data_IF_620805270982
#
_entry.id   IF_620805270982
#
_cell.length_a   1.000
_cell.length_b   1.000
_cell.length_c   1.000
_cell.angle_alpha   90.00
_cell.angle_beta   90.00
_cell.angle_gamma   90.00
#
_symmetry.space_group_name_H-M   'P 1'
#
loop_
_entity.id
_entity.type
_entity.pdbx_description
1 polymer ?
#
# COMPACT_ATOMS: atom_id res chain seq x y z
N UNK A 1 -43.96 35.55 -59.31
CA UNK A 1 -45.61 34.78 -59.43
C UNK A 1 -45.92 34.53 -58.20
N UNK A 2 -46.69 35.38 -57.55
CA UNK A 2 -47.97 35.45 -56.96
C UNK A 2 -48.66 34.54 -56.16
N UNK A 3 -48.98 34.05 -55.01
CA UNK A 3 -50.01 34.76 -54.21
C UNK A 3 -50.22 33.90 -53.62
N UNK A 4 -50.76 33.85 -52.19
CA UNK A 4 -51.79 34.04 -50.86
C UNK A 4 -52.01 34.29 -49.67
N UNK A 5 -51.59 34.73 -48.66
CA UNK A 5 -52.84 34.68 -47.45
C UNK A 5 -54.10 34.03 -47.18
N UNK A 6 -54.40 33.76 -46.15
CA UNK A 6 -55.76 34.09 -45.20
C UNK A 6 -54.83 33.67 -44.11
N UNK A 7 -55.21 35.06 -43.29
CA UNK A 7 -55.69 34.86 -41.92
C UNK A 7 -57.27 34.49 -41.42
N UNK A 8 -57.07 33.81 -39.95
CA UNK A 8 -58.19 33.83 -39.38
C UNK A 8 -57.90 34.09 -37.80
N UNK A 9 -58.65 34.69 -37.44
CA UNK A 9 -58.13 35.28 -35.85
C UNK A 9 -59.42 34.31 -35.39
N UNK A 10 -58.76 34.87 -33.57
CA UNK A 10 -59.22 35.24 -32.14
C UNK A 10 -60.09 34.14 -31.41
N UNK A 11 -59.70 33.42 -29.69
CA UNK A 11 -60.21 33.10 -29.08
C UNK A 11 -59.64 33.17 -28.11
N UNK A 12 -59.68 34.01 -26.71
CA UNK A 12 -59.31 34.51 -25.37
C UNK A 12 -60.24 33.65 -24.57
N UNK A 13 -58.92 32.67 -23.78
CA UNK A 13 -60.02 32.16 -22.63
C UNK A 13 -59.15 32.00 -21.62
N UNK A 14 -59.01 33.09 -20.61
CA UNK A 14 -58.36 33.36 -19.46
C UNK A 14 -58.52 31.92 -18.62
N UNK A 15 -57.74 31.06 -17.89
CA UNK A 15 -57.76 30.52 -16.87
C UNK A 15 -56.71 30.75 -15.99
N UNK A 16 -57.24 31.52 -14.86
CA UNK A 16 -56.25 31.51 -13.48
C UNK A 16 -55.79 30.25 -12.69
N UNK A 17 -54.72 29.99 -12.93
CA UNK A 17 -54.83 28.72 -11.81
C UNK A 17 -53.63 29.10 -10.47
N UNK A 18 -54.07 29.32 -9.13
CA UNK A 18 -53.60 29.07 -7.88
C UNK A 18 -52.51 28.81 -7.84
N UNK A 19 -51.42 29.34 -6.96
CA UNK A 19 -50.00 28.83 -6.96
C UNK A 19 -50.39 28.09 -5.79
N UNK A 20 -49.41 26.75 -5.98
CA UNK A 20 -49.13 25.90 -4.90
C UNK A 20 -47.40 25.98 -4.38
N UNK A 21 -47.44 26.67 -3.55
CA UNK A 21 -45.71 26.37 -2.74
C UNK A 21 -45.87 25.03 -2.45
N UNK A 22 -45.03 24.57 -3.41
CA UNK A 22 -44.35 23.24 -2.70
C UNK A 22 -43.21 23.03 -2.46
N UNK A 23 -42.84 22.86 -0.59
CA UNK A 23 -41.53 22.97 0.33
C UNK A 23 -40.52 22.03 -0.47
N UNK A 24 -39.15 22.43 -0.44
CA UNK A 24 -38.02 21.64 -0.64
C UNK A 24 -38.62 20.98 0.75
N UNK A 25 -38.80 19.62 0.16
CA UNK A 25 -38.22 18.37 0.63
C UNK A 25 -37.12 17.75 -0.06
N UNK A 26 -35.80 17.63 0.62
CA UNK A 26 -34.63 16.25 0.23
C UNK A 26 -35.18 15.50 0.19
N UNK A 27 -35.77 15.25 -1.41
CA UNK A 27 -35.98 13.60 -2.24
C UNK A 27 -34.87 12.96 -2.10
N UNK A 28 -34.40 11.91 -0.88
CA UNK A 28 -33.88 10.72 -1.63
C UNK A 28 -34.21 9.92 -2.72
N UNK A 29 -33.40 9.85 -3.87
CA UNK A 29 -33.86 9.05 -5.02
C UNK A 29 -34.34 7.91 -4.84
N UNK A 30 -35.20 7.93 -4.83
CA UNK A 30 -36.68 6.61 -5.40
C UNK A 30 -35.92 5.57 -5.87
N UNK A 31 -35.05 5.70 -6.77
CA UNK A 31 -34.20 5.08 -8.38
C UNK A 31 -33.52 4.02 -7.59
N UNK A 32 -32.76 4.01 -6.61
CA UNK A 32 -31.77 3.14 -6.15
C UNK A 32 -32.55 1.85 -5.31
N UNK A 33 -33.74 2.09 -4.39
CA UNK A 33 -33.90 0.85 -3.98
C UNK A 33 -34.73 -0.32 -4.82
N UNK A 34 -34.76 0.10 -5.79
CA UNK A 34 -35.57 -0.66 -6.81
C UNK A 34 -34.83 -1.47 -8.10
N UNK A 35 -33.36 -1.40 -7.97
CA UNK A 35 -32.02 -1.86 -8.78
C UNK A 35 -32.39 -3.17 -8.28
N UNK A 36 -32.29 -4.38 -9.08
CA UNK A 36 -31.78 -5.33 -9.11
C UNK A 36 -30.69 -6.02 -9.75
N UNK A 37 -29.89 -7.10 -9.38
CA UNK A 37 -29.01 -7.91 -10.14
C UNK A 37 -27.88 -8.26 -9.27
N UNK A 38 -26.88 -8.44 -9.47
CA UNK A 38 -25.50 -8.66 -8.58
C UNK A 38 -24.46 -7.45 -9.00
N UNK A 39 -23.75 -7.45 -8.03
CA UNK A 39 -22.30 -6.62 -7.60
C UNK A 39 -21.39 -7.48 -7.13
N UNK A 40 -20.18 -7.72 -7.84
CA UNK A 40 -19.04 -9.01 -7.97
C UNK A 40 -17.50 -8.09 -7.52
N UNK A 41 -17.22 -8.36 -6.64
CA UNK A 41 -16.09 -7.85 -5.24
C UNK A 41 -15.17 -8.82 -5.54
N UNK A 42 -14.11 -8.32 -5.70
CA UNK A 42 -12.49 -8.84 -5.82
C UNK A 42 -11.64 -8.39 -4.79
N UNK A 43 -11.54 -9.25 -3.59
CA UNK A 43 -10.83 -8.98 -2.40
C UNK A 43 -9.40 -9.92 -2.34
N UNK A 44 -8.69 -9.35 -1.17
CA UNK A 44 -7.59 -10.44 -1.49
C UNK A 44 -7.85 -11.10 -0.42
N UNK A 45 -7.17 -12.95 0.03
CA UNK A 45 -7.42 -13.24 1.39
C UNK A 45 -6.99 -12.83 2.12
N UNK A 46 -6.66 -11.49 2.34
CA UNK A 46 -6.04 -10.48 4.01
C UNK A 46 -7.62 -10.23 4.33
N UNK A 47 -8.39 -10.16 3.72
CA UNK A 47 -9.44 -9.33 3.79
C UNK A 47 -10.76 -10.53 4.09
N UNK A 48 -10.40 -11.74 3.94
CA UNK A 48 -11.01 -13.23 4.45
C UNK A 48 -10.74 -13.76 5.86
N UNK A 49 -9.21 -13.65 5.82
CA UNK A 49 -8.91 -13.93 7.42
C UNK A 49 -8.45 -13.15 8.50
N UNK A 50 -8.06 -11.69 7.81
CA UNK A 50 -7.79 -10.76 8.78
C UNK A 50 -8.89 -9.63 9.25
N UNK A 51 -10.21 -9.45 8.27
CA UNK A 51 -11.11 -8.98 8.71
C UNK A 51 -12.78 -9.27 8.02
N UNK A 52 -12.34 -10.41 8.29
CA UNK A 52 -14.59 -11.04 7.76
C UNK A 52 -15.18 -10.52 8.42
N UNK A 53 -15.03 -9.96 9.01
CA UNK A 53 -16.22 -9.11 10.35
C UNK A 53 -17.02 -7.88 9.86
N UNK A 54 -15.61 -7.17 9.31
CA UNK A 54 -15.81 -5.70 7.94
C UNK A 54 -16.57 -5.88 7.18
N UNK A 55 -16.13 -7.25 6.58
CA UNK A 55 -16.65 -7.70 4.95
C UNK A 55 -18.34 -7.54 5.05
N UNK A 56 -18.52 -8.71 6.39
CA UNK A 56 -19.93 -8.60 6.20
C UNK A 56 -20.95 -7.84 7.38
N UNK A 57 -20.16 -6.61 7.81
CA UNK A 57 -20.86 -5.48 8.17
C UNK A 57 -21.24 -4.54 6.82
N UNK A 58 -19.98 -4.18 6.11
CA UNK A 58 -20.73 -3.34 5.17
C UNK A 58 -21.34 -4.36 4.08
N UNK A 59 -21.54 -5.24 3.45
CA UNK A 59 -22.62 -6.26 3.27
C UNK A 59 -23.91 -6.07 3.35
N UNK A 60 -24.07 -5.75 4.78
CA UNK A 60 -25.09 -5.61 5.37
C UNK A 60 -25.71 -4.40 5.63
N UNK A 61 -24.68 -3.00 5.48
CA UNK A 61 -25.04 -2.05 5.64
C UNK A 61 -25.49 -1.48 3.77
N UNK A 62 -24.80 -2.10 2.80
CA UNK A 62 -25.16 -2.01 1.79
C UNK A 62 -26.24 -2.14 1.33
N UNK A 63 -26.92 -3.81 1.48
CA UNK A 63 -27.95 -4.15 1.57
C UNK A 63 -29.20 -3.38 2.48
N UNK A 64 -28.91 -2.87 3.16
CA UNK A 64 -30.13 -1.82 3.57
C UNK A 64 -30.40 -0.63 2.71
N UNK A 65 -29.49 -0.03 1.85
CA UNK A 65 -29.92 0.83 1.06
C UNK A 65 -30.03 0.27 -0.72
N UNK A 66 -29.70 -1.28 -1.32
CA UNK A 66 -30.18 -2.15 -2.12
C UNK A 66 -30.19 -2.79 -2.25
N UNK A 67 -31.82 -3.62 -1.29
CA UNK A 67 -31.95 -4.53 -1.01
C UNK A 67 -32.47 -6.05 -2.04
N UNK A 68 -32.35 -5.38 -2.97
CA UNK A 68 -32.18 -6.40 -4.30
C UNK A 68 -30.91 -6.75 -4.93
N UNK A 69 -29.97 -6.16 -4.70
CA UNK A 69 -28.63 -6.38 -5.21
C UNK A 69 -27.73 -7.63 -4.63
N UNK A 70 -27.41 -8.48 -5.41
CA UNK A 70 -26.81 -9.12 -4.25
C UNK A 70 -25.20 -8.94 -4.38
N UNK A 71 -24.75 -8.87 -2.92
CA UNK A 71 -23.06 -8.53 -3.16
C UNK A 71 -22.72 -10.21 -3.23
N UNK A 72 -21.38 -10.26 -3.73
CA UNK A 72 -20.65 -11.65 -3.98
C UNK A 72 -18.88 -11.09 -4.14
N UNK A 73 -18.87 -11.37 -2.59
CA UNK A 73 -17.09 -11.54 -2.69
C UNK A 73 -16.20 -12.33 -2.96
N UNK A 74 -15.61 -12.14 -4.15
CA UNK A 74 -14.61 -13.53 -4.14
C UNK A 74 -13.09 -13.04 -3.98
N UNK A 75 -12.49 -13.91 -3.07
CA UNK A 75 -11.01 -13.82 -2.56
C UNK A 75 -9.95 -14.30 -3.12
N UNK A 76 -8.96 -13.56 -3.61
CA UNK A 76 -8.02 -13.72 -4.38
C UNK A 76 -6.30 -13.80 -4.07
N UNK A 77 -5.59 -15.06 -3.84
CA UNK A 77 -4.10 -14.66 -3.66
C UNK A 77 -3.55 -13.45 -4.17
N UNK A 78 -2.54 -13.36 -3.42
CA UNK A 78 -1.31 -12.45 -4.02
C UNK A 78 -0.85 -12.60 -5.08
N UNK A 79 -0.46 -14.03 -5.20
CA UNK A 79 0.60 -14.43 -6.40
C UNK A 79 0.09 -14.72 -7.35
N UNK A 80 -1.61 -14.95 -7.47
CA UNK A 80 -2.21 -15.27 -8.76
C UNK A 80 -3.24 -14.40 -9.20
N UNK A 81 -3.44 -12.83 -8.40
CA UNK A 81 -4.72 -12.12 -8.37
C UNK A 81 -4.56 -11.10 -9.75
N UNK A 82 -3.01 -11.09 -9.90
CA UNK A 82 -2.90 -10.43 -11.17
C UNK A 82 -2.89 -10.87 -12.46
N UNK A 83 -2.16 -12.15 -12.10
CA UNK A 83 -2.85 -12.64 -13.62
C UNK A 83 -4.59 -12.96 -13.99
N UNK A 84 -5.11 -13.22 -12.48
CA UNK A 84 -6.88 -12.91 -13.14
C UNK A 84 -7.58 -11.85 -13.13
N UNK A 85 -7.04 -10.59 -13.03
CA UNK A 85 -7.21 -9.09 -13.24
C UNK A 85 -7.10 -9.39 -14.98
N UNK A 86 -5.91 -9.53 -15.58
CA UNK A 86 -5.61 -9.56 -16.63
C UNK A 86 -6.36 -9.96 -17.19
N UNK A 87 -6.68 -11.26 -17.35
CA UNK A 87 -7.43 -11.76 -18.22
C UNK A 87 -9.12 -11.70 -17.65
N UNK A 88 -9.30 -10.89 -16.68
CA UNK A 88 -10.85 -10.35 -16.55
C UNK A 88 -11.11 -9.08 -17.22
N UNK A 89 -10.07 -8.11 -17.14
CA UNK A 89 -9.93 -7.20 -18.36
C UNK A 89 -9.98 -7.46 -19.79
N UNK A 90 -9.14 -8.56 -20.01
CA UNK A 90 -9.34 -8.65 -21.20
C UNK A 90 -10.40 -9.50 -21.79
N UNK A 91 -11.34 -9.83 -20.87
CA UNK A 91 -12.26 -10.72 -21.03
C UNK A 91 -14.00 -9.86 -21.20
N UNK A 92 -14.86 -10.51 -20.98
CA UNK A 92 -16.35 -9.81 -21.43
C UNK A 92 -16.88 -9.90 -19.92
N UNK A 93 -16.72 -10.44 -18.54
CA UNK A 93 -16.76 -10.49 -17.27
C UNK A 93 -15.44 -10.01 -16.87
N UNK A 94 -15.98 -8.54 -15.65
CA UNK A 94 -14.97 -8.14 -15.03
C UNK A 94 -15.78 -8.21 -14.04
N UNK A 95 -14.67 -7.96 -12.51
CA UNK A 95 -15.80 -7.65 -11.27
C UNK A 95 -15.97 -6.39 -11.16
N UNK A 96 -17.09 -5.88 -10.56
CA UNK A 96 -17.13 -4.20 -10.33
C UNK A 96 -16.38 -3.85 -9.38
N UNK A 97 -15.84 -4.29 -8.49
CA UNK A 97 -14.47 -3.89 -7.08
C UNK A 97 -13.13 -5.06 -7.52
N UNK A 98 -11.94 -4.06 -7.54
CA UNK A 98 -11.19 -4.70 -7.19
C UNK A 98 -9.93 -4.26 -6.29
N UNK A 99 -9.23 -5.23 -5.68
CA UNK A 99 -8.56 -5.04 -4.60
C UNK A 99 -7.05 -4.79 -5.67
N UNK A 100 -6.25 -4.09 -4.98
CA UNK A 100 -5.11 -3.66 -6.11
C UNK A 100 -4.08 -3.63 -4.69
N UNK A 101 -2.21 -4.02 -5.06
CA UNK A 101 -1.61 -3.36 -4.48
C UNK A 101 -1.31 -1.94 -4.87
N UNK A 102 -0.80 -1.37 -3.70
CA UNK A 102 -0.28 0.07 -3.81
C UNK A 102 1.12 0.10 -4.95
N UNK A 103 1.61 -0.81 -4.99
CA UNK A 103 2.67 -0.86 -5.69
C UNK A 103 2.43 -1.00 -7.57
N UNK A 104 0.97 -1.86 -7.64
CA UNK A 104 0.48 -2.46 -8.78
C UNK A 104 -0.18 -1.11 -9.35
N UNK A 105 -1.15 -1.03 -8.58
CA UNK A 105 -2.58 0.19 -9.39
C UNK A 105 -2.02 1.41 -9.98
N UNK A 106 -1.05 1.80 -9.79
CA UNK A 106 -0.37 2.57 -10.86
C UNK A 106 -0.16 2.33 -12.83
N UNK A 107 0.13 1.14 -12.39
CA UNK A 107 0.18 0.22 -14.19
C UNK A 107 -0.82 0.19 -14.80
N UNK A 108 -1.78 -0.21 -14.10
CA UNK A 108 -3.34 -0.57 -14.43
C UNK A 108 -3.86 1.04 -14.88
N UNK A 109 -4.13 2.24 -13.63
CA UNK A 109 -4.38 3.77 -13.99
C UNK A 109 -3.93 3.91 -15.48
N UNK A 110 -3.23 4.01 -15.65
CA UNK A 110 -2.05 4.63 -16.86
C UNK A 110 -2.53 3.67 -18.38
N UNK A 111 -2.74 2.33 -17.96
CA UNK A 111 -3.34 1.55 -19.07
C UNK A 111 -4.74 1.49 -19.47
N UNK A 112 -5.23 2.74 -18.84
CA UNK A 112 -7.14 2.90 -18.77
C UNK A 112 -8.15 1.59 -18.50
N UNK A 113 -7.13 0.86 -17.17
CA UNK A 113 -8.00 0.14 -16.92
C UNK A 113 -9.77 0.29 -15.88
N UNK A 114 -9.67 1.55 -15.35
CA UNK A 114 -10.06 1.30 -14.07
C UNK A 114 -11.16 3.09 -14.29
N UNK A 115 -12.21 2.96 -13.98
CA UNK A 115 -12.86 4.17 -14.57
C UNK A 115 -12.53 5.56 -13.02
N UNK A 116 -12.74 6.84 -13.74
CA UNK A 116 -12.50 7.61 -12.41
C UNK A 116 -13.49 7.80 -11.48
N UNK A 117 -13.09 8.06 -10.16
CA UNK A 117 -14.25 7.94 -8.99
C UNK A 117 -13.97 9.57 -8.76
N UNK A 118 -15.05 10.12 -7.90
CA UNK A 118 -15.39 11.17 -7.60
C UNK A 118 -14.74 11.34 -6.21
N UNK A 119 -13.07 12.14 -5.71
CA UNK A 119 -12.65 11.82 -4.75
C UNK A 119 -13.63 12.18 -3.41
N UNK A 120 -14.58 13.31 -3.27
CA UNK A 120 -15.29 14.28 -2.83
C UNK A 120 -16.69 13.48 -2.23
N UNK A 121 -16.96 11.86 -2.81
CA UNK A 121 -17.64 11.23 -2.39
C UNK A 121 -17.39 10.05 -1.34
N UNK A 122 -16.10 10.34 -1.05
CA UNK A 122 -15.10 9.36 -0.32
C UNK A 122 -14.82 10.32 1.80
N UNK A 123 -15.25 9.78 2.76
CA UNK A 123 -15.06 10.60 3.79
C UNK A 123 -13.38 10.44 3.49
N UNK A 124 -12.76 11.77 4.50
CA UNK A 124 -11.27 11.77 4.52
C UNK A 124 -10.28 12.08 3.36
N UNK A 125 -11.26 12.09 2.11
CA UNK A 125 -10.56 11.64 0.61
C UNK A 125 -9.33 13.50 0.64
N UNK A 126 -9.52 14.31 1.41
CA UNK A 126 -8.78 15.35 1.50
C UNK A 126 -7.45 14.87 2.28
N UNK A 127 -7.64 14.16 3.23
CA UNK A 127 -6.57 13.85 4.68
C UNK A 127 -6.10 12.66 4.55
N UNK A 128 -6.50 12.08 2.93
CA UNK A 128 -5.60 10.38 2.24
C UNK A 128 -4.16 10.97 2.06
N UNK A 129 -3.62 9.80 2.89
CA UNK A 129 -1.98 9.85 2.49
C UNK A 129 -1.72 10.58 1.63
N UNK A 130 -0.62 11.64 1.35
CA UNK A 130 -0.22 12.16 -0.03
C UNK A 130 -0.08 11.12 -1.16
N UNK A 131 1.41 10.02 -0.61
CA UNK A 131 1.80 9.71 -1.63
C UNK A 131 0.72 8.27 -2.42
N UNK A 132 -0.34 7.95 -1.34
CA UNK A 132 -1.47 6.69 -1.91
C UNK A 132 -2.28 7.80 -2.72
N UNK A 133 -2.68 8.71 -2.08
CA UNK A 133 -3.15 10.09 -3.02
C UNK A 133 -3.19 10.08 -4.44
N UNK A 134 -1.68 10.66 -4.59
CA UNK A 134 -1.14 10.76 -5.56
C UNK A 134 -0.95 9.68 -6.57
N UNK A 135 -0.53 8.62 -5.99
CA UNK A 135 -0.47 6.73 -6.55
C UNK A 135 -1.89 6.52 -7.18
N UNK A 136 -3.18 7.24 -7.07
CA UNK A 136 -4.52 7.00 -7.30
C UNK A 136 -4.65 8.09 -8.41
N UNK A 137 -3.64 8.88 -8.65
CA UNK A 137 -4.09 9.84 -9.80
C UNK A 137 -3.57 10.09 -10.94
N UNK A 138 -4.07 10.33 -11.86
CA UNK A 138 -3.36 10.36 -13.32
C UNK A 138 -4.16 11.97 -14.12
N UNK A 139 -3.57 12.28 -14.83
CA UNK A 139 -3.99 13.36 -15.62
C UNK A 139 -5.04 14.38 -14.98
N UNK A 140 -5.08 14.73 -13.78
CA UNK A 140 -5.57 15.07 -12.69
C UNK A 140 -7.23 14.69 -12.08
N UNK A 141 -6.97 13.14 -12.54
CA UNK A 141 -8.92 12.54 -11.98
C UNK A 141 -8.05 11.63 -11.25
N UNK A 142 -8.67 11.15 -10.77
CA UNK A 142 -9.00 9.88 -9.13
C UNK A 142 -9.36 8.94 -9.75
N UNK A 143 -8.30 7.83 -9.84
CA UNK A 143 -9.23 5.98 -10.51
C UNK A 143 -8.73 4.87 -9.73
N UNK A 144 -8.34 5.74 -8.10
CA UNK A 144 -8.90 3.98 -6.79
C UNK A 144 -9.30 5.12 -5.24
N UNK A 145 -9.54 4.21 -4.95
CA UNK A 145 -9.49 4.53 -3.63
C UNK A 145 -8.60 3.82 -2.45
N UNK A 146 -7.58 4.97 -1.86
CA UNK A 146 -7.13 3.92 -0.78
C UNK A 146 -7.63 3.48 0.00
N UNK A 147 -7.24 2.15 0.31
CA UNK A 147 -7.87 1.19 1.11
C UNK A 147 -7.26 0.93 2.75
N UNK A 148 -6.74 0.63 2.94
CA UNK A 148 -5.39 0.47 4.27
C UNK A 148 -3.84 0.40 3.64
N UNK A 149 -3.07 0.35 4.86
CA UNK A 149 -1.98 0.98 4.49
C UNK A 149 -0.90 0.20 5.87
N UNK A 150 0.03 -0.43 5.11
CA UNK A 150 1.64 -0.60 5.90
C UNK A 150 2.35 -0.01 6.11
N UNK A 151 2.62 0.21 7.02
CA UNK A 151 4.17 1.17 6.70
C UNK A 151 5.47 -0.20 7.76
N UNK A 152 6.44 0.12 7.47
CA UNK A 152 8.01 -0.61 7.55
C UNK A 152 8.19 0.04 9.20
N UNK A 153 9.03 -0.65 9.99
CA UNK A 153 9.55 -0.05 10.79
C UNK A 153 10.77 -1.15 11.69
N UNK A 154 11.14 -0.68 12.36
CA UNK A 154 12.60 -1.08 13.23
C UNK A 154 11.16 -2.27 14.13
N UNK A 155 11.18 -3.64 14.18
CA UNK A 155 10.67 -4.68 15.19
C UNK A 155 11.84 -5.38 15.79
N UNK A 156 11.87 -5.60 16.97
CA UNK A 156 12.61 -6.16 17.78
C UNK A 156 12.51 -7.09 18.96
N UNK A 157 13.48 -7.67 19.40
CA UNK A 157 13.46 -9.32 20.57
C UNK A 157 13.63 -7.83 21.70
N UNK A 158 12.24 -7.73 22.57
CA UNK A 158 12.16 -7.39 24.21
C UNK A 158 13.52 -8.09 25.15
N UNK A 159 13.50 -9.12 24.87
CA UNK A 159 13.96 -9.84 25.95
C UNK A 159 15.69 -10.16 25.20
N UNK A 160 16.26 -10.11 24.65
CA UNK A 160 17.37 -10.06 24.27
C UNK A 160 18.17 -8.38 24.52
N UNK A 161 17.37 -7.69 24.01
CA UNK A 161 17.68 -6.28 24.27
C UNK A 161 18.50 -6.15 25.52
N UNK A 162 16.69 -6.91 26.45
CA UNK A 162 17.03 -6.58 28.17
C UNK A 162 18.31 -6.95 28.31
N UNK A 163 18.60 -8.22 27.71
CA UNK A 163 20.17 -9.30 28.32
C UNK A 163 21.20 -8.36 28.16
N UNK A 164 21.66 -7.85 26.97
CA UNK A 164 22.37 -6.78 26.99
C UNK A 164 22.58 -5.31 26.96
N UNK A 165 21.49 -5.06 28.69
CA UNK A 165 21.33 -4.17 29.19
C UNK A 165 20.65 -2.92 28.01
N UNK A 166 19.57 -3.13 27.35
CA UNK A 166 18.67 -2.17 26.28
C UNK A 166 17.63 -2.62 27.09
N UNK A 167 17.17 -1.01 27.27
CA UNK A 167 15.79 -1.17 27.26
C UNK A 167 14.64 -0.49 27.13
N UNK A 168 15.15 0.37 26.30
CA UNK A 168 14.29 1.22 25.52
C UNK A 168 14.97 1.19 24.09
N UNK A 169 14.22 1.41 22.92
CA UNK A 169 14.86 1.12 21.37
C UNK A 169 15.35 2.06 21.45
N UNK A 170 16.57 2.37 20.14
CA UNK A 170 17.29 3.09 19.36
C UNK A 170 16.80 4.46 19.30
N UNK A 171 16.66 5.63 19.33
CA UNK A 171 16.51 6.97 19.33
C UNK A 171 16.85 7.50 18.10
N UNK A 172 18.74 6.89 18.00
CA UNK A 172 19.36 7.89 16.16
C UNK A 172 20.04 6.29 16.13
N UNK A 173 20.59 6.95 14.76
CA UNK A 173 21.16 6.04 14.08
C UNK A 173 22.37 5.51 14.69
N UNK A 174 23.25 6.07 15.18
CA UNK A 174 24.50 5.85 16.45
C UNK A 174 24.11 5.03 17.19
N UNK A 175 23.11 5.13 18.37
CA UNK A 175 22.76 4.07 18.91
C UNK A 175 21.98 2.71 18.60
N UNK A 176 21.72 2.82 17.71
CA UNK A 176 21.01 1.47 16.60
C UNK A 176 21.89 0.96 16.85
N UNK A 177 23.34 1.35 15.66
CA UNK A 177 24.57 0.48 15.62
C UNK A 177 25.05 -0.11 16.92
N UNK A 178 25.04 0.59 18.01
CA UNK A 178 25.54 0.54 19.60
C UNK A 178 24.70 -0.89 20.21
N UNK A 179 23.75 -0.77 19.83
CA UNK A 179 22.83 -1.84 20.60
C UNK A 179 22.99 -3.09 19.65
N UNK A 180 23.30 -3.01 18.21
CA UNK A 180 23.34 -3.93 17.26
C UNK A 180 24.80 -4.50 17.22
N UNK A 181 25.79 -3.52 17.84
CA UNK A 181 27.08 -4.46 18.60
C UNK A 181 27.11 -5.21 19.59
N UNK A 182 26.37 -4.52 20.40
CA UNK A 182 26.03 -5.27 21.74
C UNK A 182 25.44 -6.48 21.93
N UNK A 183 24.11 -6.91 20.69
CA UNK A 183 23.23 -8.05 20.18
C UNK A 183 24.49 -8.50 19.58
N UNK A 184 25.42 -8.10 18.36
CA UNK A 184 26.17 -9.25 17.86
C UNK A 184 27.52 -9.97 18.91
N UNK A 185 27.70 -8.87 19.81
CA UNK A 185 29.22 -9.46 20.75
C UNK A 185 28.57 -10.42 21.79
N UNK A 186 27.38 -10.13 22.21
CA UNK A 186 26.71 -11.06 22.96
C UNK A 186 26.39 -12.59 22.38
N UNK A 187 25.16 -12.64 21.63
CA UNK A 187 24.86 -13.74 20.81
C UNK A 187 25.28 -14.59 19.56
N UNK A 188 25.90 -13.37 18.66
CA UNK A 188 26.43 -14.25 17.70
C UNK A 188 28.11 -14.20 18.38
N UNK A 189 28.85 -13.68 19.62
CA UNK A 189 29.88 -14.91 19.57
C UNK A 189 29.60 -16.36 19.93
N UNK A 190 27.98 -16.61 20.59
CA UNK A 190 27.88 -17.82 21.17
C UNK A 190 27.29 -18.76 19.87
N UNK A 191 26.59 -18.18 18.84
CA UNK A 191 26.20 -18.44 17.68
C UNK A 191 26.51 -18.04 16.19
N UNK A 192 26.88 -18.50 15.34
CA UNK A 192 27.55 -18.03 14.22
C UNK A 192 26.58 -17.71 13.24
N UNK A 193 25.58 -18.06 13.39
CA UNK A 193 24.01 -17.84 12.76
C UNK A 193 23.30 -16.81 13.00
N UNK A 194 23.38 -16.15 14.30
CA UNK A 194 22.67 -15.20 15.02
C UNK A 194 22.97 -13.75 14.16
N UNK A 195 21.78 -13.27 13.84
CA UNK A 195 21.63 -11.88 12.89
C UNK A 195 21.49 -10.94 14.32
N UNK A 196 22.47 -10.42 14.39
CA UNK A 196 21.60 -9.19 15.62
C UNK A 196 20.74 -7.97 14.51
N UNK A 197 20.44 -8.12 13.10
CA UNK A 197 19.57 -7.33 12.24
C UNK A 197 19.82 -8.39 11.35
N UNK A 198 18.25 -8.82 11.07
CA UNK A 198 18.24 -9.70 9.80
C UNK A 198 17.62 -8.97 8.59
N UNK A 199 18.29 -8.48 7.95
CA UNK A 199 18.22 -7.84 6.73
C UNK A 199 18.79 -8.96 5.17
N UNK A 200 17.59 -9.49 4.26
CA UNK A 200 18.08 -10.54 3.34
C UNK A 200 18.59 -9.67 1.70
N UNK A 201 19.25 -10.20 1.30
CA UNK A 201 19.97 -9.44 0.31
C UNK A 201 19.25 -9.01 -1.02
N UNK A 202 17.97 -9.52 -1.06
CA UNK A 202 17.53 -9.57 -1.99
C UNK A 202 15.83 -8.12 -1.80
N UNK A 203 15.91 -7.87 -0.52
CA UNK A 203 14.57 -7.24 0.18
C UNK A 203 14.75 -5.51 -0.29
N UNK A 204 14.39 -5.56 -1.39
CA UNK A 204 14.34 -4.33 -1.55
C UNK A 204 13.51 -2.87 -1.49
N UNK A 205 12.52 -3.53 -0.72
CA UNK A 205 11.83 -2.47 0.42
C UNK A 205 12.54 -1.96 1.43
N UNK A 206 13.21 -2.52 2.30
CA UNK A 206 14.05 -2.12 3.14
C UNK A 206 15.54 -1.63 2.38
N UNK A 207 16.11 -1.32 1.24
CA UNK A 207 17.17 -0.97 0.98
C UNK A 207 17.29 0.40 0.14
N UNK A 208 15.42 0.21 0.09
CA UNK A 208 15.31 1.80 -0.77
C UNK A 208 14.76 2.66 -0.28
N UNK A 209 13.99 2.16 1.50
CA UNK A 209 14.21 3.24 2.35
C UNK A 209 15.39 4.11 2.75
N UNK A 210 16.09 3.31 2.56
CA UNK A 210 17.67 4.21 2.90
C UNK A 210 18.45 5.00 2.13
N UNK A 211 17.62 4.39 0.33
CA UNK A 211 18.22 5.54 -0.49
C UNK A 211 16.93 6.64 -0.53
N UNK A 212 15.61 6.40 0.32
CA UNK A 212 14.72 7.62 0.09
C UNK A 212 15.36 8.98 1.43
N UNK A 213 15.66 7.77 2.42
CA UNK A 213 16.87 8.60 3.61
C UNK A 213 17.42 9.50 2.88
N UNK A 214 18.36 9.18 2.32
CA UNK A 214 19.31 9.99 1.32
C UNK A 214 19.38 11.04 0.44
N UNK A 215 17.73 11.12 -0.34
CA UNK A 215 17.30 11.83 -0.77
C UNK A 215 17.62 11.50 -2.15
N UNK A 216 17.64 10.34 -2.35
CA UNK A 216 17.84 9.71 -3.67
C UNK A 216 16.36 9.14 -4.17
N UNK A 217 16.28 7.97 -5.47
CA UNK A 217 14.98 7.89 -6.07
C UNK A 217 15.50 6.42 -6.20
N UNK A 218 14.63 5.68 -7.38
CA UNK A 218 14.72 4.69 -7.77
C UNK A 218 13.96 5.38 -9.04
N UNK A 219 13.56 5.97 -9.50
CA UNK A 219 13.39 6.53 -10.61
C UNK A 219 12.59 7.92 -10.91
N UNK A 220 13.07 8.85 -11.36
CA UNK A 220 12.61 10.42 -11.61
C UNK A 220 12.43 10.69 -12.79
N UNK A 221 11.01 11.69 -13.08
CA UNK A 221 10.53 12.11 -14.19
C UNK A 221 11.19 13.39 -14.77
N UNK A 222 11.56 13.73 -15.56
CA UNK A 222 12.61 14.86 -16.33
C UNK A 222 12.24 14.85 -17.84
N UNK A 223 11.93 15.86 -18.23
CA UNK A 223 11.32 16.43 -19.84
C UNK A 223 10.30 15.81 -20.46
N UNK A 224 9.11 15.09 -19.41
CA UNK A 224 7.98 14.11 -19.62
C UNK A 224 8.46 12.52 -19.39
N UNK A 225 9.60 12.58 -19.52
CA UNK A 225 10.02 11.01 -19.21
C UNK A 225 10.34 10.98 -17.61
N UNK A 226 10.57 9.39 -17.77
CA UNK A 226 10.76 8.44 -16.57
C UNK A 226 12.60 8.05 -17.11
N UNK A 227 13.56 8.49 -15.98
CA UNK A 227 14.69 7.85 -15.77
C UNK A 227 14.58 7.14 -14.42
N UNK A 228 15.56 5.84 -14.65
CA UNK A 228 16.23 5.25 -13.60
C UNK A 228 17.17 6.64 -12.84
N UNK A 229 17.16 6.37 -11.70
CA UNK A 229 18.26 7.45 -10.77
C UNK A 229 19.14 6.42 -9.90
N UNK A 230 19.17 5.42 -9.45
CA UNK A 230 19.54 4.29 -8.81
C UNK A 230 20.87 4.86 -8.34
N UNK A 231 21.49 5.51 -10.04
CA UNK A 231 23.18 5.79 -10.09
C UNK A 231 23.66 7.41 -9.57
N UNK A 232 22.28 7.80 -9.23
CA UNK A 232 22.43 8.97 -8.48
C UNK A 232 23.03 9.30 -7.23
N UNK A 233 24.17 10.25 -6.99
CA UNK A 233 24.89 10.02 -6.10
C UNK A 233 24.30 9.82 -4.72
N UNK A 234 23.25 10.26 -4.34
CA UNK A 234 22.70 10.17 -3.11
C UNK A 234 21.70 8.65 -3.11
N UNK A 235 21.35 8.56 -4.14
CA UNK A 235 20.91 6.98 -4.28
C UNK A 235 22.07 5.99 -3.83
N UNK A 236 23.02 6.26 -4.45
CA UNK A 236 24.09 5.32 -4.04
C UNK A 236 24.84 5.45 -2.80
N UNK A 237 24.46 6.68 -2.24
CA UNK A 237 25.11 7.07 -0.79
C UNK A 237 23.86 6.28 0.42
N UNK A 238 22.68 6.12 -0.16
CA UNK A 238 21.82 5.31 0.37
C UNK A 238 21.78 3.98 0.25
N UNK A 239 22.14 3.35 -0.67
CA UNK A 239 22.52 1.99 -0.84
C UNK A 239 23.63 1.17 -0.28
N UNK A 240 24.83 1.91 -0.04
CA UNK A 240 26.06 2.25 0.57
C UNK A 240 25.79 1.91 2.13
N UNK A 241 24.71 3.18 2.32
CA UNK A 241 24.69 2.84 4.24
C UNK A 241 23.76 1.36 4.30
N UNK A 242 22.59 1.21 3.77
CA UNK A 242 22.23 -0.61 3.48
C UNK A 242 23.32 -1.85 3.60
N UNK A 243 23.82 -1.59 2.45
CA UNK A 243 24.95 -2.48 2.29
C UNK A 243 26.04 -2.69 3.82
N UNK A 244 26.12 -1.23 4.12
CA UNK A 244 27.36 -1.49 5.61
C UNK A 244 26.46 -2.17 6.40
N UNK A 245 25.01 -1.80 6.94
CA UNK A 245 24.24 -2.24 7.84
C UNK A 245 23.82 -3.66 7.72
N UNK A 246 23.55 -4.28 6.89
CA UNK A 246 24.07 -5.47 6.19
C UNK A 246 25.29 -5.88 6.24
N UNK A 247 26.29 -5.64 5.94
CA UNK A 247 27.59 -6.43 6.30
C UNK A 247 28.06 -6.76 7.62
N UNK A 248 27.11 -5.56 8.31
CA UNK A 248 27.75 -5.82 10.21
C UNK A 248 26.68 -6.71 10.59
N UNK A 249 25.81 -6.85 10.15
CA UNK A 249 24.96 -7.68 11.49
C UNK A 249 24.12 -8.56 10.53
N UNK A 250 24.03 -8.96 9.39
CA UNK A 250 23.58 -9.55 9.23
C UNK A 250 24.35 -11.33 8.43
N UNK A 251 24.20 -12.53 9.32
CA UNK A 251 24.73 -13.37 9.03
C UNK A 251 24.13 -14.61 7.60
N UNK A 252 22.54 -14.24 7.72
CA UNK A 252 22.07 -15.08 6.63
C UNK A 252 22.34 -15.20 5.25
N UNK A 253 22.10 -15.73 4.25
CA UNK A 253 21.88 -16.13 2.82
C UNK A 253 21.26 -14.74 2.33
N UNK A 254 22.85 -13.93 1.66
CA UNK A 254 22.12 -12.72 0.87
C UNK A 254 21.45 -12.95 -0.43
N UNK A 255 21.57 -13.61 -1.12
CA UNK A 255 20.62 -14.40 -2.26
C UNK A 255 19.21 -14.32 -1.88
N UNK A 256 18.59 -14.23 -0.23
CA UNK A 256 17.47 -14.22 -0.21
C UNK A 256 16.61 -13.34 -0.01
N UNK A 257 15.16 -13.17 -0.33
CA UNK A 257 14.46 -12.14 0.07
C UNK A 257 13.83 -12.55 1.29
N UNK A 258 12.55 -11.79 1.85
CA UNK A 258 12.25 -11.73 2.77
C UNK A 258 10.82 -12.69 2.99
N UNK A 259 10.63 -13.53 1.64
CA UNK A 259 9.39 -14.40 1.91
C UNK A 259 9.20 -15.28 3.02
N UNK A 260 10.43 -15.84 3.49
CA UNK A 260 10.19 -16.89 4.59
C UNK A 260 10.75 -16.18 6.43
N UNK A 261 10.83 -15.19 6.08
CA UNK A 261 10.81 -13.86 7.82
C UNK A 261 10.29 -14.55 8.71
N UNK A 262 9.06 -15.05 8.54
CA UNK A 262 8.54 -15.33 9.93
C UNK A 262 9.19 -16.77 10.66
N UNK A 263 9.51 -17.59 9.28
CA UNK A 263 9.97 -19.11 9.96
C UNK A 263 11.31 -18.64 10.20
N UNK A 264 12.40 -17.40 9.72
CA UNK A 264 13.72 -17.21 10.03
C UNK A 264 13.70 -16.72 11.30
N UNK A 265 12.89 -15.41 11.66
CA UNK A 265 12.65 -14.93 12.69
C UNK A 265 12.01 -16.05 13.85
N UNK A 266 11.06 -16.91 13.55
CA UNK A 266 10.52 -18.13 14.40
C UNK A 266 11.85 -18.46 15.05
N UNK A 267 13.34 -18.91 14.73
CA UNK A 267 14.17 -19.82 14.82
C UNK A 267 14.71 -18.95 16.49
N UNK A 268 14.56 -17.67 16.46
CA UNK A 268 14.87 -17.26 17.95
C UNK A 268 16.38 -16.75 17.70
N UNK A 269 17.05 -16.50 16.42
CA UNK A 269 18.51 -15.98 15.84
C UNK A 269 17.87 -14.60 15.57
N UNK A 270 17.22 -13.51 15.72
CA UNK A 270 17.57 -12.75 15.02
C UNK A 270 16.98 -11.06 16.52
N UNK A 271 18.13 -10.71 16.44
CA UNK A 271 17.70 -9.34 17.45
C UNK A 271 16.65 -8.74 17.10
N UNK A 272 17.07 -7.85 15.65
CA UNK A 272 15.73 -6.63 15.08
C UNK A 272 15.72 -7.18 14.05
N UNK A 273 14.47 -6.59 13.19
CA UNK A 273 14.26 -6.68 11.65
C UNK A 273 13.48 -5.30 11.29
N UNK A 274 13.65 -5.05 10.15
CA UNK A 274 12.87 -3.92 9.57
C UNK A 274 11.42 -4.34 8.78
N UNK A 275 10.37 -4.75 8.76
CA UNK A 275 9.22 -5.09 8.66
C UNK A 275 7.91 -4.40 8.96
N UNK A 276 6.92 -4.56 8.65
CA UNK A 276 5.54 -4.08 9.01
C UNK A 276 5.24 -4.61 10.27
N UNK A 277 4.16 -4.04 11.25
CA UNK A 277 4.64 -4.27 12.40
C UNK A 277 3.28 -5.29 12.56
N UNK A 278 2.33 -6.14 11.85
CA UNK A 278 1.53 -7.89 11.62
C UNK A 278 2.98 -8.94 11.12
N UNK A 279 4.49 -8.45 11.03
CA UNK A 279 5.17 -9.34 10.72
C UNK A 279 5.88 -9.87 12.16
N UNK A 280 5.78 -8.89 12.95
CA UNK A 280 5.86 -9.41 14.49
C UNK A 280 4.73 -10.46 15.16
N UNK A 281 3.59 -10.15 14.58
CA UNK A 281 2.75 -11.80 14.96
C UNK A 281 3.25 -12.77 13.85
N UNK A 282 3.38 -12.43 13.01
CA UNK A 282 3.48 -13.74 11.83
C UNK A 282 4.56 -14.21 12.56
N UNK A 283 5.53 -13.50 12.74
CA UNK A 283 6.81 -14.84 13.54
C UNK A 283 6.42 -15.55 14.79
N UNK A 284 5.28 -15.13 15.41
CA UNK A 284 5.11 -16.21 16.67
C UNK A 284 4.12 -17.02 16.23
N UNK A 285 3.63 -17.18 14.82
CA UNK A 285 2.42 -17.69 14.41
C UNK A 285 3.23 -19.55 14.24
N UNK A 286 2.49 -20.53 13.54
CA UNK A 286 2.88 -21.47 13.54
C UNK A 286 2.71 -21.80 12.64
N UNK A 287 1.09 -21.31 11.95
CA UNK A 287 0.76 -21.47 10.75
C UNK A 287 1.62 -20.68 9.41
N UNK A 288 2.79 -19.15 10.01
CA UNK A 288 3.36 -18.55 9.41
C UNK A 288 4.75 -19.09 9.44
N UNK A 289 4.92 -21.01 9.96
CA UNK A 289 6.66 -20.97 9.79
C UNK A 289 6.78 -20.23 11.32
N UNK A 290 6.31 -19.48 12.18
CA UNK A 290 6.88 -18.81 13.20
C UNK A 290 6.62 -19.81 14.61
N UNK A 291 7.39 -19.06 15.86
CA UNK A 291 7.40 -19.92 16.82
C UNK A 291 6.69 -19.29 17.85
N UNK A 292 5.69 -19.82 18.44
CA UNK A 292 4.93 -19.64 19.42
C UNK A 292 5.05 -18.89 20.84
N UNK A 293 6.54 -19.88 21.28
CA UNK A 293 7.18 -19.56 22.54
C UNK A 293 7.72 -17.73 22.42
N UNK A 294 8.00 -17.47 21.08
CA UNK A 294 8.05 -15.78 21.15
C UNK A 294 7.27 -14.99 20.93
N UNK A 295 5.70 -15.37 21.79
CA UNK A 295 5.23 -14.65 22.24
C UNK A 295 5.03 -13.37 23.16
N UNK A 296 4.78 -12.49 22.86
CA UNK A 296 5.01 -11.04 23.67
C UNK A 296 6.68 -10.63 23.82
N UNK A 297 7.23 -11.16 22.96
CA UNK A 297 8.79 -10.66 22.90
C UNK A 297 8.58 -9.89 22.17
N UNK A 298 7.78 -9.64 21.19
CA UNK A 298 8.55 -8.18 19.89
C UNK A 298 7.91 -6.84 20.64
N UNK A 299 8.58 -5.74 20.41
CA UNK A 299 7.85 -4.10 20.31
C UNK A 299 8.36 -3.45 18.97
N UNK A 300 8.24 -2.53 18.46
CA UNK A 300 8.31 -1.51 17.43
C UNK A 300 8.77 -0.57 18.16
N UNK A 301 9.60 0.16 17.07
CA UNK A 301 10.17 1.39 17.19
C UNK A 301 10.55 2.30 15.29
N UNK A 302 10.45 3.45 15.94
CA UNK A 302 10.41 4.03 14.31
C UNK A 302 12.06 4.28 14.27
N UNK A 303 12.40 3.38 13.01
CA UNK A 303 13.56 2.73 12.85
C UNK A 303 14.42 4.12 11.95
N UNK A 304 15.61 4.58 12.91
CA UNK A 304 16.73 5.83 13.02
C UNK A 304 17.44 5.75 11.72
N UNK A 305 17.01 6.45 10.62
CA UNK A 305 17.52 6.66 9.73
C UNK A 305 19.17 7.35 9.87
N UNK A 306 20.37 6.90 8.73
CA UNK A 306 21.51 7.85 8.77
C UNK A 306 21.58 9.54 8.37
N UNK A 307 20.40 10.06 7.93
CA UNK A 307 19.92 11.54 8.05
C UNK A 307 19.82 12.06 9.21
N UNK A 308 19.66 11.30 10.40
CA UNK A 308 18.74 11.40 11.71
C UNK A 308 17.57 11.71 11.69
N UNK A 309 17.08 11.58 10.60
CA UNK A 309 15.26 11.59 10.89
C UNK A 309 14.86 9.73 10.90
N UNK A 310 13.75 9.40 11.23
CA UNK A 310 13.51 8.04 10.83
C UNK A 310 13.28 7.52 9.36
N UNK A 311 13.77 6.31 8.92
CA UNK A 311 13.53 5.82 7.75
C UNK A 311 12.09 5.95 7.22
N UNK A 312 11.97 6.59 5.66
CA UNK A 312 10.66 6.59 5.45
C UNK A 312 10.26 5.15 4.96
N UNK A 313 9.47 5.04 5.37
CA UNK A 313 8.65 3.32 5.38
C UNK A 313 8.09 3.57 3.63
N UNK A 314 8.32 2.25 2.82
CA UNK A 314 7.13 2.12 2.17
C UNK A 314 5.95 2.01 2.21
N UNK A 315 5.23 2.81 1.84
CA UNK A 315 3.65 2.60 2.02
C UNK A 315 2.85 1.16 1.19
N UNK A 316 3.07 0.28 2.21
CA UNK A 316 2.25 -1.39 1.81
C UNK A 316 0.71 -1.12 1.70
N UNK A 317 0.09 -2.55 1.49
CA UNK A 317 -1.78 -2.20 1.88
C UNK A 317 -2.12 -2.04 0.06
N UNK A 318 -3.03 -1.76 0.01
CA UNK A 318 -3.80 -2.39 -0.85
C UNK A 318 -4.84 -0.64 -1.18
N UNK A 319 -5.43 -0.35 -2.62
CA UNK A 319 -6.51 0.51 -2.96
C UNK A 319 -7.41 -0.30 -3.59
N UNK A 320 -8.88 0.09 -3.84
CA UNK A 320 -9.53 -0.30 -4.41
C UNK A 320 -10.09 0.35 -5.50
N UNK A 321 -10.41 -0.12 -6.79
CA UNK A 321 -10.86 0.15 -8.00
C UNK A 321 -11.81 -0.24 -8.94
N UNK A 322 -12.10 0.42 -9.65
CA UNK A 322 -13.45 -0.39 -10.88
C UNK A 322 -13.26 0.00 -11.78
N UNK A 323 -13.44 -1.43 -12.27
CA UNK A 323 -12.85 -1.56 -14.15
C UNK A 323 -13.73 -0.93 -14.99
N UNK A 324 -13.04 -0.31 -15.61
CA UNK A 324 -14.02 0.66 -16.96
C UNK A 324 -14.98 -0.16 -17.45
N UNK A 325 -14.91 -1.58 -17.55
CA UNK A 325 -15.83 -2.74 -18.45
C UNK A 325 -16.75 -3.03 -16.88
N UNK A 326 -16.92 -2.15 -16.09
CA UNK A 326 -17.76 -2.92 -15.10
C UNK A 326 -19.33 -2.00 -15.49
N UNK A 327 -20.56 -2.98 -15.59
CA UNK A 327 -21.82 -1.93 -15.52
C UNK A 327 -22.19 -1.69 -14.35
N UNK A 328 -21.65 -1.81 -13.34
CA UNK A 328 -22.57 -1.05 -12.06
C UNK A 328 -21.36 -0.41 -11.30
N UNK A 329 -20.59 0.54 -12.23
CA UNK A 329 -19.93 1.67 -11.62
C UNK A 329 -20.08 2.42 -10.38
N UNK A 330 -21.50 3.07 -9.84
CA UNK A 330 -22.05 3.60 -9.36
C UNK A 330 -22.03 2.41 -8.05
N UNK A 331 -22.99 1.44 -8.48
CA UNK A 331 -23.00 1.02 -7.17
C UNK A 331 -21.60 0.03 -6.06
N UNK A 332 -20.69 0.12 -7.24
CA UNK A 332 -19.64 0.01 -7.10
C UNK A 332 -18.83 1.02 -6.04
N UNK A 333 -18.93 2.31 -6.36
CA UNK A 333 -18.34 3.57 -5.47
C UNK A 333 -19.36 3.68 -4.64
N UNK A 334 -20.41 3.54 -3.82
CA UNK A 334 -20.99 3.30 -3.30
C UNK A 334 -20.81 2.29 -1.59
N UNK A 335 -20.17 0.86 -2.81
CA UNK A 335 -19.88 -0.25 -1.76
C UNK A 335 -18.34 0.17 -1.48
N UNK A 336 -17.43 0.64 -2.17
CA UNK A 336 -16.27 1.26 -1.46
C UNK A 336 -16.08 2.31 -0.58
N UNK A 337 -17.19 2.87 -0.85
CA UNK A 337 -17.34 4.30 -0.04
C UNK A 337 -17.79 3.80 1.69
N UNK A 338 -18.66 2.93 1.47
CA UNK A 338 -19.33 1.81 2.45
C UNK A 338 -17.78 1.43 3.44
N UNK A 339 -16.50 0.59 2.38
CA UNK A 339 -15.84 -0.23 2.52
C UNK A 339 -14.25 0.81 3.33
N UNK A 340 -14.39 1.89 3.07
CA UNK A 340 -13.20 2.85 3.47
C UNK A 340 -13.80 3.67 4.05
N UNK A 341 -14.78 3.77 4.65
CA UNK A 341 -15.39 5.15 5.50
C UNK A 341 -14.93 5.01 6.80
N UNK A 342 -15.31 5.92 7.22
CA UNK A 342 -14.34 6.55 8.58
C UNK A 342 -14.37 5.10 9.93
N UNK A 343 -15.73 4.36 9.70
CA UNK A 343 -16.18 3.11 10.37
C UNK A 343 -15.60 1.79 10.25
N UNK A 344 -15.20 2.06 8.98
CA UNK A 344 -14.58 0.43 8.73
C UNK A 344 -12.95 0.85 8.38
N UNK A 345 -12.43 1.94 8.39
CA UNK A 345 -11.03 2.53 8.82
C UNK A 345 -10.94 2.12 9.84
N UNK A 346 -11.10 2.35 11.45
CA UNK A 346 -11.58 2.02 13.10
C UNK A 346 -11.72 0.29 12.96
N UNK A 347 -11.96 -0.25 11.85
CA UNK A 347 -11.99 -1.95 12.40
C UNK A 347 -10.91 -2.64 11.03
N UNK A 348 -10.23 -1.32 10.61
CA UNK A 348 -8.98 -2.02 10.23
C UNK A 348 -7.83 -1.81 11.05
N UNK A 349 -7.88 -0.52 12.02
CA UNK A 349 -7.01 -0.16 12.96
C UNK A 349 -6.85 -1.46 13.71
N UNK A 350 -8.20 -1.86 14.63
CA UNK A 350 -8.34 -3.44 15.51
C UNK A 350 -7.69 -4.04 14.74
N UNK A 351 -7.97 -4.60 13.29
CA UNK A 351 -7.09 -5.46 12.68
C UNK A 351 -5.61 -5.18 12.64
N UNK A 352 -4.57 -4.51 13.08
CA UNK A 352 -3.51 -3.77 13.31
C UNK A 352 -2.91 -3.66 12.28
N UNK A 353 -3.88 -2.73 10.52
CA UNK A 353 -3.48 -2.30 10.02
C UNK A 353 -3.27 -0.71 10.51
N UNK A 354 -3.14 0.40 8.99
CA UNK A 354 -2.83 1.48 9.07
C UNK A 354 -3.85 2.22 8.60
N UNK A 355 -4.73 3.23 8.97
CA UNK A 355 -5.58 3.81 8.31
C UNK A 355 -5.29 4.50 6.45
N UNK A 356 -6.05 4.96 5.74
CA UNK A 356 -5.78 5.41 4.94
C UNK A 356 -5.58 7.13 4.69
N UNK A 357 -5.57 7.26 5.48
CA UNK A 357 -5.66 8.87 6.22
C UNK A 357 -4.83 9.63 7.61
N UNK A 358 -4.63 10.71 7.54
CA UNK A 358 -4.07 11.74 8.37
C UNK A 358 -4.38 11.89 9.97
N UNK A 359 -5.77 12.21 9.59
CA UNK A 359 -6.99 12.07 10.75
C UNK A 359 -6.67 11.03 11.60
N UNK A 360 -7.22 9.89 11.19
CA UNK A 360 -6.97 8.81 11.97
C UNK A 360 -5.65 7.98 12.06
N UNK A 361 -4.61 8.14 11.09
CA UNK A 361 -3.51 8.11 11.72
C UNK A 361 -2.86 8.74 12.40
N UNK A 362 -3.26 9.99 12.86
CA UNK A 362 -2.63 10.68 14.36
C UNK A 362 -3.25 9.63 15.63
N UNK A 363 -4.66 9.23 15.23
CA UNK A 363 -4.92 8.66 16.35
C UNK A 363 -4.19 7.07 16.87
N UNK A 364 -3.98 6.14 15.70
CA UNK A 364 -3.05 5.40 15.74
C UNK A 364 -1.77 5.51 16.73
N UNK A 365 -1.08 6.92 16.21
CA UNK A 365 0.16 7.66 16.32
C UNK A 365 0.67 7.46 18.66
N UNK A 366 -0.60 7.61 19.15
CA UNK A 366 -0.14 7.55 20.52
C UNK A 366 0.17 6.73 21.18
N UNK A 367 0.35 5.40 20.29
CA UNK A 367 0.30 4.22 20.99
C UNK A 367 0.22 3.18 20.29
N UNK A 368 1.22 2.27 21.20
CA UNK A 368 0.61 0.24 20.61
C UNK A 368 1.73 -0.09 19.87
N UNK A 369 1.78 -0.97 19.09
CA UNK A 369 2.67 -1.73 18.30
C UNK A 369 2.31 -0.60 16.83
N UNK A 370 1.42 -0.41 16.87
CA UNK A 370 1.66 0.47 15.09
C UNK A 370 1.72 2.24 15.20
N UNK A 371 1.61 2.71 16.61
CA UNK A 371 2.35 3.63 16.75
C UNK A 371 3.77 4.11 16.28
N UNK A 372 4.18 3.52 16.36
CA UNK A 372 5.89 4.04 15.80
C UNK A 372 5.94 3.49 14.30
N UNK A 373 4.88 2.62 13.35
CA UNK A 373 4.33 2.91 12.40
C UNK A 373 3.53 3.84 11.55
N UNK A 374 2.68 4.59 11.95
CA UNK A 374 1.89 5.89 12.06
C UNK A 374 2.74 6.93 12.10
N UNK A 375 4.08 6.85 12.89
CA UNK A 375 4.14 8.42 12.91
C UNK A 375 5.47 8.38 11.74
N UNK A 376 5.76 7.28 11.24
CA UNK A 376 6.97 7.39 10.29
C UNK A 376 5.51 7.69 8.47
N UNK A 377 4.66 6.91 8.82
CA UNK A 377 3.68 7.13 7.29
C UNK A 377 3.51 8.61 6.60
N UNK A 378 3.86 9.39 7.46
CA UNK A 378 3.69 10.77 6.78
C UNK A 378 4.68 11.26 5.91
N UNK A 379 6.20 10.20 5.92
CA UNK A 379 7.14 10.32 5.24
C UNK A 379 7.25 8.94 4.10
N UNK A 380 6.38 8.40 4.00
CA UNK A 380 6.24 7.19 3.58
C UNK A 380 6.42 7.72 1.95
N UNK A 381 6.88 6.54 1.63
CA UNK A 381 6.98 6.57 -0.14
C UNK A 381 6.28 5.26 -0.98
N UNK A 382 5.95 5.65 -2.03
CA UNK A 382 5.21 4.24 -3.14
C UNK A 382 6.32 4.36 -4.31
N UNK A 383 6.01 3.36 -4.71
CA UNK A 383 6.94 2.99 -6.50
C UNK A 383 6.65 4.09 -7.07
N UNK A 384 7.33 4.34 -8.14
CA UNK A 384 7.21 5.05 -9.32
C UNK A 384 5.87 5.06 -9.77
N UNK A 385 5.06 6.44 -10.43
CA UNK A 385 3.87 5.77 -11.26
C UNK A 385 3.96 6.34 -12.45
N UNK A 386 5.60 5.56 -12.74
CA UNK A 386 5.48 4.97 -14.59
C UNK A 386 4.76 4.26 -14.99
N UNK A 387 4.56 4.53 -16.13
CA UNK A 387 3.40 3.31 -17.28
C UNK A 387 4.09 2.16 -17.22
N UNK A 388 5.70 1.87 -17.29
CA UNK A 388 5.91 0.46 -17.46
C UNK A 388 6.73 0.34 -15.76
N UNK A 389 6.31 1.08 -14.73
CA UNK A 389 6.68 0.03 -13.36
C UNK A 389 6.43 -1.38 -13.54
N UNK A 390 5.33 -1.81 -13.76
CA UNK A 390 5.15 -2.89 -13.96
C UNK A 390 6.10 -4.04 -14.53
N UNK A 391 6.28 -3.41 -15.85
CA UNK A 391 7.36 -4.61 -16.55
C UNK A 391 8.79 -4.77 -15.42
N UNK A 392 9.14 -3.10 -14.38
CA UNK A 392 10.47 -3.05 -13.63
C UNK A 392 10.50 -4.12 -12.66
N UNK A 393 9.33 -4.78 -12.26
CA UNK A 393 9.24 -5.19 -10.83
C UNK A 393 9.00 -6.65 -11.52
N UNK A 394 8.32 -7.40 -12.98
CA UNK A 394 8.48 -8.54 -13.30
C UNK A 394 9.47 -8.55 -13.79
N UNK A 395 10.47 -7.83 -14.45
CA UNK A 395 11.75 -8.20 -14.73
C UNK A 395 12.96 -8.20 -12.97
N UNK A 396 12.54 -7.89 -12.15
CA UNK A 396 13.08 -8.32 -10.89
C UNK A 396 14.41 -7.49 -10.86
N UNK A 397 14.33 -6.12 -11.35
CA UNK A 397 15.98 -5.51 -11.34
C UNK A 397 16.28 -5.13 -10.16
N UNK A 398 15.43 -4.92 -9.25
CA UNK A 398 15.95 -3.97 -7.70
C UNK A 398 16.51 -5.14 -7.25
N UNK A 399 15.50 -6.69 -6.96
CA UNK A 399 16.16 -7.86 -6.07
C UNK A 399 17.51 -8.26 -6.67
N UNK A 400 17.77 -8.30 -7.97
CA UNK A 400 18.92 -8.81 -8.76
C UNK A 400 19.85 -7.62 -8.36
N UNK A 401 19.77 -6.40 -8.70
CA UNK A 401 20.85 -5.28 -8.28
C UNK A 401 21.66 -5.70 -6.90
N UNK A 402 20.58 -5.72 -5.95
CA UNK A 402 20.67 -5.71 -4.19
C UNK A 402 21.48 -7.32 -4.06
N UNK A 403 21.12 -8.01 -4.69
CA UNK A 403 21.42 -9.21 -4.58
C UNK A 403 23.11 -9.10 -4.78
N UNK A 404 23.56 -8.35 -6.28
CA UNK A 404 24.63 -8.70 -6.70
C UNK A 404 25.50 -7.77 -5.88
N UNK A 405 24.74 -6.68 -5.43
CA UNK A 405 25.75 -5.68 -4.08
C UNK A 405 25.73 -6.39 -2.78
N UNK A 406 24.95 -6.93 -1.91
CA UNK A 406 25.14 -7.97 -0.66
C UNK A 406 25.79 -9.45 -1.08
N UNK A 407 26.21 -9.77 -2.24
CA UNK A 407 27.30 -11.18 -2.25
C UNK A 407 28.05 -9.97 -2.69
N UNK A 408 28.85 -8.98 -3.00
CA UNK A 408 29.92 -8.43 -3.22
C UNK A 408 30.07 -8.59 -5.08
N UNK A 409 29.53 -9.34 -5.83
CA UNK A 409 29.57 -9.52 -7.40
C UNK A 409 29.75 -8.37 -8.43
N UNK A 410 28.94 -7.28 -7.69
CA UNK A 410 29.28 -5.85 -8.40
C UNK A 410 29.33 -4.80 -7.25
N UNK A 411 30.09 -3.75 -7.40
CA UNK A 411 30.25 -2.32 -6.67
C UNK A 411 28.86 -1.85 -6.67
N UNK A 412 28.34 -0.96 -5.46
CA UNK A 412 27.56 -0.53 -5.20
C UNK A 412 26.66 0.75 -6.40
N UNK A 413 28.08 1.45 -6.84
CA UNK A 413 27.90 1.92 -8.28
C UNK A 413 27.75 1.53 -9.53
N UNK A 414 28.25 0.63 -9.43
CA UNK A 414 28.11 -0.48 -10.55
C UNK A 414 26.74 -1.05 -11.41
N UNK A 415 26.68 -1.99 -10.11
CA UNK A 415 25.02 -2.40 -9.96
C UNK A 415 24.06 -1.70 -10.17
N UNK A 416 24.00 -0.04 -9.58
CA UNK A 416 22.95 0.71 -10.08
C UNK A 416 22.86 1.27 -11.60
N UNK A 417 24.36 1.65 -11.82
CA UNK A 417 24.57 2.15 -13.43
C UNK A 417 23.99 0.70 -13.97
N UNK A 418 24.10 -0.65 -14.07
CA UNK A 418 22.93 -1.53 -14.40
C UNK A 418 21.84 -1.31 -13.98
N UNK A 419 21.36 -1.45 -13.25
CA UNK A 419 19.77 -1.37 -13.35
C UNK A 419 18.92 0.00 -14.14
N UNK A 420 19.82 0.92 -13.60
CA UNK A 420 19.21 1.96 -14.29
C UNK A 420 18.45 1.72 -15.67
N UNK A 421 19.99 1.27 -16.55
CA UNK A 421 20.01 0.83 -17.93
C UNK A 421 18.83 -0.09 -18.57
N UNK A 422 18.36 -0.87 -17.20
CA UNK A 422 17.56 -1.78 -17.09
C UNK A 422 15.76 -1.20 -17.18
N UNK A 423 16.24 -0.29 -15.45
CA UNK A 423 14.54 0.74 -15.79
C UNK A 423 14.85 1.37 -16.95
N UNK A 424 15.63 2.09 -17.44
CA UNK A 424 15.33 3.03 -18.61
C UNK A 424 14.53 2.21 -20.12
N UNK A 425 15.13 1.05 -20.00
CA UNK A 425 14.90 -0.12 -21.51
C UNK A 425 13.20 -0.19 -21.39
N UNK A 426 12.59 -0.07 -20.21
CA UNK A 426 11.01 -0.52 -20.35
C UNK A 426 10.20 0.74 -19.15
N UNK A 427 10.56 1.58 -18.27
CA UNK A 427 10.00 2.18 -17.29
C UNK A 427 8.36 3.21 -18.19
N UNK A 428 9.49 3.36 -19.24
CA UNK A 428 8.05 4.28 -20.13
C UNK A 428 7.46 3.61 -21.17
N UNK A 429 7.12 1.88 -21.80
CA UNK A 429 6.30 1.02 -22.07
C UNK A 429 5.35 1.44 -21.78
N UNK A 430 4.36 0.97 -22.25
CA UNK A 430 2.35 1.20 -22.33
C UNK A 430 2.57 -0.22 -22.68
#
# INVERSE_FOLDING_TARGET
>A
MAERISRITAGLGAIAVLGAVTGCGGGTPVAATNRTGELTVWLTVDAQESWPDLVSEVNARFRKTYPKIKVTVQYQQWTTKNQKIDAALAGRKVPDVVEMGNSETTNYIVNGAFSAVDPEKFDHSKEWLPALRDACQDGGKTYCVPYYVGARVGIYRTDLLAQVGVHQPPRSYPELRTDLDKLKATFGSADKNFSAFYMPGRYWYAAMAFVKDAGGDIAVRKDGRWHGALSAPRSVAGLTQWKDLLDAYYTGDRSKDNGDEPAVVGQGKVGMFYGNTWEAKAATDSTSGGNPALRGKFATFAFPGPSGKPLPPFLGGSTLAIPVKSGNQDLAQDWIRLFTDRTSQRRLIAADTLPNNTAQLHEVAAGGINGPAARAADRGWVTPTAPGWGAVEKSNVLPEMLQDIATGKQSVADAARAADRRIDAVINEH
#
